data_IF_413169649464
#
_entry.id   IF_413169649464
#
_cell.length_a   1.000
_cell.length_b   1.000
_cell.length_c   1.000
_cell.angle_alpha   90.00
_cell.angle_beta   90.00
_cell.angle_gamma   90.00
#
_symmetry.space_group_name_H-M   'P 1'
#
loop_
_entity.id
_entity.type
_entity.pdbx_description
1 polymer ?
#
# COMPACT_ATOMS: atom_id res chain seq x y z
N UNK A 1 6.77 -54.88 3.10
CA UNK A 1 7.16 -53.41 3.42
C UNK A 1 8.08 -53.92 4.69
N UNK A 2 9.50 -53.62 4.65
CA UNK A 2 10.11 -53.66 5.62
C UNK A 2 10.01 -52.73 6.96
N UNK A 3 10.60 -53.06 8.29
CA UNK A 3 10.65 -52.26 9.08
C UNK A 3 11.60 -51.25 9.32
N UNK A 4 12.58 -51.48 8.00
CA UNK A 4 13.51 -50.42 7.94
C UNK A 4 13.09 -49.00 6.82
N UNK A 5 12.44 -49.51 6.36
CA UNK A 5 11.60 -48.99 5.07
C UNK A 5 10.38 -47.96 5.90
N UNK A 6 9.71 -48.27 6.63
CA UNK A 6 8.51 -47.50 7.57
C UNK A 6 9.60 -46.58 8.31
N UNK A 7 10.86 -46.98 9.02
CA UNK A 7 10.68 -46.22 9.77
C UNK A 7 11.98 -44.82 9.29
N UNK A 8 12.15 -44.86 7.87
CA UNK A 8 12.75 -44.07 7.17
C UNK A 8 12.09 -43.51 6.37
N UNK A 9 10.31 -43.59 6.62
CA UNK A 9 9.24 -42.75 6.04
C UNK A 9 8.58 -41.80 6.97
N UNK A 10 8.75 -42.32 8.38
CA UNK A 10 8.52 -41.34 9.66
C UNK A 10 10.08 -40.74 9.48
N UNK A 11 10.99 -40.86 9.60
CA UNK A 11 12.08 -40.17 9.72
C UNK A 11 11.91 -39.01 8.35
N UNK A 12 11.50 -38.99 7.31
CA UNK A 12 11.15 -38.03 6.14
C UNK A 12 10.27 -37.49 6.24
N UNK A 13 9.11 -38.08 6.79
CA UNK A 13 7.83 -36.89 7.37
C UNK A 13 7.81 -36.39 8.49
N UNK A 14 9.01 -36.97 9.47
CA UNK A 14 9.26 -35.97 10.86
C UNK A 14 9.76 -34.32 9.94
N UNK A 15 10.86 -34.77 9.13
CA UNK A 15 11.85 -33.57 8.40
C UNK A 15 10.69 -32.70 7.56
N UNK A 16 10.09 -33.47 6.72
CA UNK A 16 8.64 -32.33 6.42
C UNK A 16 7.95 -31.27 6.96
N UNK A 17 7.48 -32.37 8.09
CA UNK A 17 6.21 -31.49 9.03
C UNK A 17 7.36 -30.22 9.50
N UNK A 18 8.85 -30.50 10.02
CA UNK A 18 9.26 -29.91 11.01
C UNK A 18 9.46 -28.73 9.49
N UNK A 19 10.13 -28.74 8.24
CA UNK A 19 10.27 -27.66 7.54
C UNK A 19 9.19 -26.61 7.43
N UNK A 20 7.57 -27.64 6.53
CA UNK A 20 6.93 -26.95 6.56
C UNK A 20 6.22 -25.97 7.51
N UNK A 21 6.31 -26.25 9.17
CA UNK A 21 5.78 -25.76 9.85
C UNK A 21 6.88 -24.29 10.29
N UNK A 22 8.09 -24.73 10.59
CA UNK A 22 8.95 -23.39 10.42
C UNK A 22 9.33 -22.22 9.48
N UNK A 23 8.53 -22.70 7.81
CA UNK A 23 8.22 -22.01 6.92
C UNK A 23 7.22 -21.18 7.13
N UNK A 24 5.97 -21.43 7.63
CA UNK A 24 4.55 -21.39 8.17
C UNK A 24 4.94 -20.01 9.21
N UNK A 25 5.57 -20.39 10.68
CA UNK A 25 5.58 -19.54 11.59
C UNK A 25 6.83 -18.43 10.90
N UNK A 26 8.06 -18.82 10.35
CA UNK A 26 8.56 -17.82 9.75
C UNK A 26 7.93 -16.42 9.00
N UNK A 27 7.22 -17.62 7.83
CA UNK A 27 6.19 -16.66 6.60
C UNK A 27 5.65 -15.44 8.08
N UNK A 28 4.83 -16.08 8.64
CA UNK A 28 3.79 -15.02 9.50
C UNK A 28 4.36 -14.19 10.27
N UNK A 29 5.65 -14.29 10.82
CA UNK A 29 6.52 -13.09 11.74
C UNK A 29 7.18 -11.95 10.65
N UNK A 30 7.79 -12.21 9.74
CA UNK A 30 7.84 -11.42 8.69
C UNK A 30 7.25 -10.63 8.19
N UNK A 31 5.55 -10.92 7.59
CA UNK A 31 4.62 -10.58 7.33
C UNK A 31 3.62 -9.58 8.32
N UNK A 32 3.66 -9.95 10.22
CA UNK A 32 3.79 -8.97 10.40
C UNK A 32 4.64 -7.93 10.74
N UNK A 33 5.98 -8.31 10.86
CA UNK A 33 6.75 -7.27 10.70
C UNK A 33 6.76 -6.36 9.61
N UNK A 34 6.51 -6.61 8.35
CA UNK A 34 6.42 -6.11 7.42
C UNK A 34 4.53 -4.92 7.68
N UNK A 35 3.81 -5.55 8.22
CA UNK A 35 2.69 -4.69 7.92
C UNK A 35 2.84 -3.99 9.29
N UNK A 36 3.65 -4.23 10.25
CA UNK A 36 4.25 -2.85 11.26
C UNK A 36 4.70 -2.13 10.75
N UNK A 37 5.98 -2.41 10.18
CA UNK A 37 6.72 -1.42 9.52
C UNK A 37 6.10 -0.24 8.39
N UNK A 38 5.53 -0.96 7.68
CA UNK A 38 4.64 -0.17 6.62
C UNK A 38 3.22 0.39 7.19
N UNK A 39 3.05 0.43 8.54
CA UNK A 39 2.04 1.21 9.41
C UNK A 39 2.95 2.20 10.03
N UNK A 40 3.98 2.13 10.39
CA UNK A 40 4.92 3.15 10.76
C UNK A 40 5.61 4.14 9.91
N UNK A 41 5.73 3.69 8.41
CA UNK A 41 6.05 4.63 7.38
C UNK A 41 5.00 5.29 6.98
N UNK A 42 3.89 4.60 7.00
CA UNK A 42 2.56 5.55 6.10
C UNK A 42 2.47 6.27 7.07
N UNK A 43 2.48 7.08 8.51
CA UNK A 43 2.04 7.43 9.27
C UNK A 43 3.15 8.50 9.52
N UNK A 44 4.36 8.50 9.35
CA UNK A 44 5.55 9.49 8.95
C UNK A 44 5.00 9.62 7.59
N UNK A 45 4.91 9.30 6.58
CA UNK A 45 4.42 10.04 5.29
C UNK A 45 3.38 11.16 5.36
N UNK A 46 1.86 10.42 6.11
CA UNK A 46 1.10 11.51 6.34
C UNK A 46 1.17 12.71 6.87
N UNK A 47 2.38 12.12 8.26
CA UNK A 47 2.62 13.65 8.82
C UNK A 47 3.05 14.80 7.71
N UNK A 48 4.10 14.31 6.98
CA UNK A 48 5.26 15.26 6.02
C UNK A 48 4.16 15.58 4.72
N UNK A 49 3.17 14.84 4.63
CA UNK A 49 2.19 15.13 3.56
C UNK A 49 1.55 16.14 4.01
N UNK A 50 0.73 15.91 4.98
CA UNK A 50 0.03 17.42 5.45
C UNK A 50 0.85 18.62 5.97
N UNK A 51 2.16 18.35 6.83
CA UNK A 51 2.89 19.71 6.64
C UNK A 51 3.41 20.42 5.28
N UNK A 52 3.59 19.57 4.26
CA UNK A 52 4.03 19.98 2.74
C UNK A 52 2.57 20.69 2.12
N UNK A 53 1.30 20.22 2.55
CA UNK A 53 0.51 20.66 2.32
C UNK A 53 -0.28 22.11 2.71
N UNK A 54 0.12 22.11 4.06
CA UNK A 54 -0.03 23.35 4.76
C UNK A 54 0.95 24.35 4.19
N UNK A 55 2.50 24.50 4.31
CA UNK A 55 3.50 24.69 3.56
C UNK A 55 2.98 25.76 2.05
N UNK A 56 2.47 24.97 1.63
CA UNK A 56 2.11 24.81 0.22
C UNK A 56 0.77 26.25 -0.17
N UNK A 57 -0.40 25.81 0.93
CA UNK A 57 -1.45 26.35 1.06
C UNK A 57 -1.05 27.83 1.36
N UNK A 58 0.08 27.76 2.97
CA UNK A 58 0.58 29.49 3.31
C UNK A 58 0.91 29.96 2.41
N UNK A 59 1.97 29.82 1.60
CA UNK A 59 2.82 30.41 1.18
C UNK A 59 3.04 30.50 -0.19
N UNK A 60 1.37 30.07 -1.21
CA UNK A 60 1.29 30.43 -2.41
C UNK A 60 2.13 30.50 -3.63
N UNK A 61 3.37 30.20 -2.75
CA UNK A 61 4.40 29.94 -4.27
C UNK A 61 4.74 28.85 -5.42
N UNK A 62 3.93 27.69 -4.98
CA UNK A 62 3.96 26.79 -6.18
C UNK A 62 3.10 26.99 -6.87
N UNK A 63 3.67 26.60 -8.69
CA UNK A 63 2.72 26.02 -9.59
C UNK A 63 1.76 25.16 -9.47
N UNK A 64 0.66 25.07 -9.82
CA UNK A 64 -0.61 23.48 -10.03
C UNK A 64 0.49 22.30 -10.65
N UNK A 65 0.93 22.36 -11.21
CA UNK A 65 2.23 21.22 -11.67
C UNK A 65 3.56 20.79 -10.93
N UNK A 66 3.96 22.23 -9.89
CA UNK A 66 5.17 21.66 -8.89
C UNK A 66 4.58 21.19 -7.74
N UNK A 67 3.37 21.46 -7.31
CA UNK A 67 2.27 20.67 -6.51
C UNK A 67 2.16 19.25 -6.48
N UNK A 68 1.70 19.29 -7.96
CA UNK A 68 2.13 17.72 -8.29
C UNK A 68 2.79 17.30 -8.60
N UNK A 69 3.86 17.69 -8.79
CA UNK A 69 5.20 16.76 -8.65
C UNK A 69 5.75 16.47 -7.56
N UNK A 70 5.76 17.10 -6.67
CA UNK A 70 5.93 17.44 -5.02
C UNK A 70 5.05 16.64 -4.44
N UNK A 71 4.00 16.47 -4.43
CA UNK A 71 2.70 15.36 -4.19
C UNK A 71 2.68 13.95 -4.51
N UNK A 72 3.21 13.76 -5.47
CA UNK A 72 3.48 12.42 -6.77
C UNK A 72 4.46 12.02 -5.42
N UNK A 73 5.53 12.09 -4.89
CA UNK A 73 6.70 11.60 -3.96
C UNK A 73 6.02 10.92 -2.44
N UNK A 74 4.65 11.67 -2.75
CA UNK A 74 3.98 11.20 -1.62
C UNK A 74 3.31 9.67 -1.71
N UNK A 75 2.78 9.54 -2.82
CA UNK A 75 2.37 8.30 -3.30
C UNK A 75 3.11 6.82 -3.36
N UNK A 76 3.02 6.54 -2.25
CA UNK A 76 3.45 5.17 -1.94
C UNK A 76 2.11 4.34 -1.42
N UNK A 77 2.25 3.06 -1.54
CA UNK A 77 1.37 1.77 -1.23
C UNK A 77 1.16 2.17 0.47
N UNK A 78 -0.12 2.11 0.83
CA UNK A 78 -1.05 2.12 0.34
C UNK A 78 -1.99 3.14 0.06
N UNK A 79 -1.19 4.67 -0.17
CA UNK A 79 -1.54 5.39 -0.74
C UNK A 79 -1.83 5.56 -2.13
N UNK A 80 -2.65 5.64 -3.26
CA UNK A 80 -3.25 5.56 -4.47
C UNK A 80 -3.42 6.97 -5.04
N UNK A 81 -3.77 8.02 -4.18
CA UNK A 81 -4.30 9.00 -4.88
C UNK A 81 -4.21 10.24 -3.78
N UNK A 82 -3.60 11.19 -4.18
CA UNK A 82 -4.25 12.36 -3.40
C UNK A 82 -4.73 13.49 -4.00
N UNK A 83 -5.52 14.46 -3.65
CA UNK A 83 -5.99 15.66 -3.72
C UNK A 83 -6.18 16.61 -2.75
N UNK A 84 -5.82 17.91 -3.48
CA UNK A 84 -5.19 18.75 -2.28
C UNK A 84 -6.41 19.88 -2.94
N UNK A 85 -6.97 20.67 -1.97
CA UNK A 85 -8.28 21.72 -1.94
C UNK A 85 -8.04 22.88 -1.22
N UNK A 86 -8.17 23.93 -1.86
CA UNK A 86 -7.83 25.40 -1.23
C UNK A 86 -9.32 25.39 -0.36
N UNK A 87 -9.30 26.58 1.06
CA UNK A 87 -10.35 27.24 1.37
C UNK A 87 -11.75 27.21 0.97
N UNK A 88 -11.60 27.52 -0.49
CA UNK A 88 -13.17 27.79 -1.08
C UNK A 88 -13.67 26.54 -1.67
N UNK A 89 -12.73 25.27 -1.34
CA UNK A 89 -12.58 24.04 -2.02
C UNK A 89 -12.51 23.64 -3.44
N UNK A 90 -11.99 24.72 -4.14
CA UNK A 90 -11.45 24.24 -5.30
C UNK A 90 -10.14 23.50 -5.56
N UNK A 91 -10.13 22.37 -6.54
CA UNK A 91 -9.17 21.46 -6.59
C UNK A 91 -8.02 22.20 -6.92
N UNK A 92 -6.31 22.07 -6.36
CA UNK A 92 -5.37 22.51 -6.36
C UNK A 92 -4.09 21.84 -7.20
N UNK A 93 -4.43 20.88 -6.79
CA UNK A 93 -3.71 19.85 -7.23
C UNK A 93 -4.21 17.82 -7.21
N UNK A 94 -4.10 17.30 -8.28
CA UNK A 94 -4.60 15.81 -7.79
C UNK A 94 -3.71 14.80 -8.28
N UNK A 95 -2.89 14.06 -7.97
CA UNK A 95 -2.04 13.27 -8.32
C UNK A 95 -2.74 11.84 -7.79
N UNK A 96 -2.53 10.48 -8.82
CA UNK A 96 -2.85 9.83 -8.55
C UNK A 96 -1.69 8.63 -9.24
N UNK A 97 -1.12 7.61 -8.54
CA UNK A 97 -0.75 6.14 -8.72
C UNK A 97 -0.56 5.64 -9.81
N UNK A 98 0.78 5.35 -10.98
CA UNK A 98 1.26 5.49 -12.35
C UNK A 98 0.18 3.82 -12.38
N UNK A 99 0.17 2.77 -11.26
CA UNK A 99 -0.62 1.68 -11.52
C UNK A 99 -1.51 1.49 -11.18
N UNK A 100 -2.62 2.99 -11.11
CA UNK A 100 -3.96 3.08 -11.19
C UNK A 100 -4.37 3.43 -12.28
N UNK A 101 -3.32 4.64 -13.25
CA UNK A 101 -3.11 5.18 -14.61
C UNK A 101 -3.65 4.25 -15.21
N UNK A 102 -2.45 2.84 -15.33
CA UNK A 102 -2.42 2.23 -16.32
C UNK A 102 -4.11 1.34 -16.44
N UNK A 103 -4.35 1.06 -15.36
CA UNK A 103 -6.01 0.22 -15.18
C UNK A 103 -6.91 0.92 -16.60
N UNK A 104 -6.90 2.06 -16.47
CA UNK A 104 -7.94 2.63 -17.70
C UNK A 104 -7.83 2.31 -18.94
N UNK A 105 -6.38 2.05 -19.21
CA UNK A 105 -6.40 1.69 -20.50
C UNK A 105 -6.46 0.21 -21.18
N UNK A 106 -6.23 -0.87 -20.32
CA UNK A 106 -5.87 -2.29 -20.44
C UNK A 106 -6.91 -2.52 -20.26
N UNK A 107 -8.27 -2.36 -20.72
CA UNK A 107 -9.41 -2.96 -20.68
C UNK A 107 -9.40 -3.85 -21.67
N UNK A 108 -8.55 -4.04 -22.47
CA UNK A 108 -8.29 -4.70 -23.69
C UNK A 108 -7.44 -6.09 -23.48
N UNK A 109 -8.00 -6.93 -23.12
CA UNK A 109 -6.95 -8.73 -23.89
C UNK A 109 -6.90 -8.77 -22.41
N UNK A 110 -7.21 -10.30 -22.33
CA UNK A 110 -6.52 -11.80 -21.81
C UNK A 110 -5.57 -11.45 -20.18
N UNK A 111 -5.41 -10.95 -20.43
CA UNK A 111 -4.32 -10.32 -18.96
C UNK A 111 -5.08 -10.01 -17.53
N UNK A 112 -6.84 -9.78 -17.70
CA UNK A 112 -7.43 -9.29 -16.53
C UNK A 112 -8.33 -10.21 -15.71
N UNK A 113 -7.94 -11.84 -16.31
CA UNK A 113 -8.30 -12.62 -15.36
C UNK A 113 -7.46 -12.82 -14.01
N UNK A 114 -6.33 -12.57 -14.13
CA UNK A 114 -5.13 -13.23 -13.17
C UNK A 114 -4.82 -11.95 -12.16
N UNK A 115 -4.74 -10.47 -13.25
CA UNK A 115 -4.83 -9.58 -12.12
C UNK A 115 -6.12 -9.45 -11.33
N UNK A 116 -7.59 -9.66 -11.61
CA UNK A 116 -8.39 -9.58 -10.71
C UNK A 116 -8.57 -10.39 -9.54
N UNK A 117 -7.98 -11.71 -9.66
CA UNK A 117 -7.92 -12.72 -8.43
C UNK A 117 -6.71 -12.39 -7.63
N UNK A 118 -5.72 -11.32 -7.82
CA UNK A 118 -4.33 -10.96 -7.03
C UNK A 118 -5.06 -9.38 -6.33
N UNK A 119 -6.04 -8.61 -6.84
CA UNK A 119 -6.42 -7.99 -6.57
C UNK A 119 -7.53 -7.73 -5.76
N UNK A 120 -8.44 -9.01 -6.01
CA UNK A 120 -9.62 -8.92 -4.93
C UNK A 120 -10.77 -8.15 -4.88
N UNK A 121 -11.23 -7.86 -3.93
CA UNK A 121 -12.27 -6.63 -3.49
C UNK A 121 -10.86 -5.87 -2.48
N UNK A 122 -9.95 -5.34 -3.06
CA UNK A 122 -9.22 -4.67 -1.93
C UNK A 122 -10.03 -3.18 -1.97
N UNK A 123 -10.84 -2.81 -1.01
CA UNK A 123 -11.81 -1.69 -1.04
C UNK A 123 -10.75 -0.72 -0.86
N UNK A 124 -11.13 0.55 -1.02
CA UNK A 124 -10.68 1.75 -1.34
C UNK A 124 -11.07 2.60 -0.13
N UNK A 125 -10.78 3.25 0.68
CA UNK A 125 -10.73 4.00 1.73
C UNK A 125 -10.36 5.46 1.62
N UNK A 126 -11.19 6.71 1.53
CA UNK A 126 -10.72 7.85 1.42
C UNK A 126 -11.09 8.61 2.60
N UNK A 127 -9.39 8.83 3.21
CA UNK A 127 -9.54 9.80 4.26
C UNK A 127 -9.13 11.09 4.30
N UNK A 128 -9.89 11.94 4.88
CA UNK A 128 -9.58 13.46 4.53
C UNK A 128 -9.27 14.11 6.17
N UNK A 129 -8.52 14.86 5.65
CA UNK A 129 -8.28 15.99 6.57
C UNK A 129 -8.32 17.43 6.19
N UNK A 130 -9.12 18.35 7.10
CA UNK A 130 -8.51 19.81 6.80
C UNK A 130 -7.14 20.09 7.11
N UNK A 131 -6.91 21.22 6.75
CA UNK A 131 -5.84 21.61 6.93
C UNK A 131 -5.84 23.10 7.45
N UNK A 132 -5.19 23.60 8.82
CA UNK A 132 -5.41 24.31 9.67
C UNK A 132 -3.94 25.25 9.95
N UNK A 133 -4.28 26.78 10.10
CA UNK A 133 -3.22 27.82 10.05
C UNK A 133 -3.21 28.10 11.41
N UNK A 134 -3.38 28.53 12.33
CA UNK A 134 -3.47 29.54 13.25
C UNK A 134 -5.03 29.23 13.67
N UNK A 135 -5.87 27.95 14.04
CA UNK A 135 -6.48 27.61 14.09
C UNK A 135 -8.06 28.24 12.89
N UNK A 136 -7.66 28.34 11.61
CA UNK A 136 -8.51 29.02 10.44
C UNK A 136 -8.15 27.65 9.53
N UNK A 137 -9.05 26.85 9.06
CA UNK A 137 -8.81 26.15 8.05
C UNK A 137 -8.60 26.80 6.36
N UNK A 138 -7.40 26.49 6.00
CA UNK A 138 -7.10 27.32 5.11
C UNK A 138 -7.08 26.03 3.91
N UNK A 139 -7.49 25.18 4.32
CA UNK A 139 -7.98 23.93 3.00
C UNK A 139 -7.95 22.36 3.34
N UNK A 140 -7.77 21.51 2.45
CA UNK A 140 -8.22 20.22 2.58
C UNK A 140 -7.70 19.42 1.86
N UNK A 141 -7.17 17.86 2.31
CA UNK A 141 -6.63 16.93 1.76
C UNK A 141 -7.61 15.65 1.47
N UNK A 142 -7.81 15.31 0.78
CA UNK A 142 -8.21 13.96 0.47
C UNK A 142 -7.51 12.64 -0.04
N UNK A 143 -7.07 11.69 1.03
CA UNK A 143 -5.58 10.70 0.45
C UNK A 143 -6.92 9.77 0.01
N UNK A 144 -6.89 9.11 -0.74
CA UNK A 144 -7.11 7.64 -1.35
C UNK A 144 -5.95 6.55 -1.07
N UNK A 145 -6.61 5.44 0.23
CA UNK A 145 -5.80 4.54 0.12
C UNK A 145 -6.47 3.26 -0.04
N UNK A 146 -5.83 1.80 -0.07
CA UNK A 146 -6.15 1.06 0.31
C UNK A 146 -6.71 0.68 1.67
N UNK A 147 -7.94 -0.02 2.25
CA UNK A 147 -8.68 -0.37 3.11
C UNK A 147 -7.47 -0.74 4.56
N UNK A 148 -6.71 -1.78 4.32
CA UNK A 148 -5.81 -1.93 5.33
C UNK A 148 -4.25 -2.66 3.96
N UNK A 149 -3.44 -2.18 5.00
CA UNK A 149 -1.85 -2.35 5.17
C UNK A 149 -1.56 -3.59 4.12
N UNK A 150 -2.20 -4.70 5.38
CA UNK A 150 -2.18 -5.92 4.79
C UNK A 150 -3.14 -6.43 3.30
N UNK A 151 -3.56 -5.42 3.12
CA UNK A 151 -4.22 -6.26 2.02
C UNK A 151 -3.82 -5.17 0.78
N UNK A 152 -2.73 -4.26 0.57
CA UNK A 152 -2.16 -3.24 -0.13
C UNK A 152 -1.61 -4.32 -1.01
N UNK A 153 -1.25 -4.12 -2.30
CA UNK A 153 -0.68 -4.72 -3.43
C UNK A 153 0.74 -5.05 -3.46
N UNK A 154 1.28 -3.92 -2.68
CA UNK A 154 2.84 -4.52 -2.32
C UNK A 154 2.93 -5.83 -1.39
N UNK A 155 2.35 -5.20 0.17
CA UNK A 155 2.11 -6.99 1.12
C UNK A 155 1.93 -7.90 0.14
N UNK A 156 0.87 -8.05 -0.74
CA UNK A 156 0.23 -9.49 -1.29
C UNK A 156 1.33 -9.72 -2.40
N UNK A 157 2.34 -8.83 -2.80
CA UNK A 157 3.23 -9.10 -4.04
C UNK A 157 4.33 -9.63 -2.94
N UNK A 158 4.41 -9.17 -1.67
CA UNK A 158 5.34 -9.75 -0.88
C UNK A 158 5.35 -11.50 -0.33
N UNK A 159 4.18 -11.10 0.17
CA UNK A 159 3.34 -12.54 0.86
C UNK A 159 2.86 -13.52 -0.11
N UNK A 160 3.01 -13.17 -1.24
CA UNK A 160 3.68 -14.33 -2.98
C UNK A 160 4.67 -14.55 -2.69
N UNK A 161 6.11 -13.66 -2.89
CA UNK A 161 6.98 -14.18 -3.55
C UNK A 161 7.58 -14.86 -2.18
N UNK A 162 7.08 -14.23 -0.82
CA UNK A 162 7.37 -15.83 0.04
C UNK A 162 7.08 -16.91 0.13
N UNK A 163 6.21 -17.40 -0.42
CA UNK A 163 5.43 -18.66 -1.13
C UNK A 163 6.13 -19.18 -1.78
N UNK A 164 6.27 -18.17 -3.01
CA UNK A 164 6.33 -18.98 -4.13
C UNK A 164 8.56 -19.04 -4.69
N UNK A 165 9.00 -18.22 -3.53
CA UNK A 165 10.24 -18.54 -3.19
C UNK A 165 10.74 -19.52 -2.31
N UNK A 166 9.53 -19.96 -1.58
CA UNK A 166 10.08 -21.25 -0.40
C UNK A 166 9.65 -22.76 -1.76
#
# INVERSE_FOLDING_TARGET
MTIRRQWLLVLVLSVLISVSVNTVVLSSLINNYFIDYSTDNYNKNISRLLNFSKEALSVNVYSSQQLEMQLETFLSDPINRIRLYDANGNLIANVTSKEHQGMGRMRNGMMNGMMNHMMGNASEEVYSADIEDNGVIIGKVNITKYSSIGNSLETRKFTYSLIASS
#
